data_IF_988291790601
#
_entry.id   IF_988291790601
#
_cell.length_a   1.000
_cell.length_b   1.000
_cell.length_c   1.000
_cell.angle_alpha   90.00
_cell.angle_beta   90.00
_cell.angle_gamma   90.00
#
_symmetry.space_group_name_H-M   'P 1'
#
loop_
_entity.id
_entity.type
_entity.pdbx_description
1 polymer ?
#
# COMPACT_ATOMS: atom_id res chain seq x y z
N UNK A 1 17.02 -17.95 8.92
CA UNK A 1 16.63 -15.97 8.48
C UNK A 1 15.03 -15.98 8.16
N UNK A 2 14.91 -15.20 8.79
CA UNK A 2 13.09 -15.02 9.30
C UNK A 2 12.28 -14.05 8.03
N UNK A 3 12.35 -14.38 6.68
CA UNK A 3 12.01 -13.60 5.72
C UNK A 3 9.94 -13.57 5.78
N UNK A 4 9.70 -13.19 6.76
CA UNK A 4 8.33 -13.02 7.44
C UNK A 4 7.62 -12.06 6.10
N UNK A 5 6.36 -12.69 6.32
CA UNK A 5 5.24 -11.64 5.64
C UNK A 5 5.50 -10.07 6.31
N UNK A 6 5.45 -9.83 7.30
CA UNK A 6 5.63 -8.53 7.73
C UNK A 6 7.06 -8.26 7.24
N UNK A 7 8.14 -8.33 7.33
CA UNK A 7 9.51 -8.03 6.42
C UNK A 7 9.31 -7.54 5.14
N UNK A 8 8.47 -8.60 4.33
CA UNK A 8 8.07 -8.46 3.30
C UNK A 8 7.34 -6.91 2.93
N UNK A 9 5.94 -6.69 3.97
CA UNK A 9 5.28 -5.34 3.75
C UNK A 9 6.15 -4.06 4.28
N UNK A 10 6.97 -4.38 5.25
CA UNK A 10 7.76 -3.26 5.43
C UNK A 10 8.76 -2.61 4.25
N UNK A 11 8.73 -3.55 3.77
CA UNK A 11 10.12 -3.19 2.36
C UNK A 11 8.94 -2.08 1.13
N UNK A 12 7.70 -2.57 1.33
CA UNK A 12 6.79 -1.79 0.24
C UNK A 12 6.69 -0.65 1.39
N UNK A 13 6.16 -0.63 2.50
CA UNK A 13 6.13 0.82 3.13
C UNK A 13 7.23 1.80 3.26
N UNK A 14 8.18 1.18 3.14
CA UNK A 14 9.37 2.09 3.24
C UNK A 14 9.59 2.98 1.66
N UNK A 15 9.45 2.28 0.88
CA UNK A 15 9.22 2.70 -0.40
C UNK A 15 7.88 3.90 -0.93
N UNK A 16 6.37 3.31 -0.10
CA UNK A 16 5.75 4.14 0.01
C UNK A 16 5.57 5.34 0.58
N UNK A 17 6.21 5.64 1.49
CA UNK A 17 7.20 6.51 2.74
C UNK A 17 7.39 7.54 1.48
N UNK A 18 8.41 6.56 1.02
CA UNK A 18 9.87 7.85 0.54
C UNK A 18 9.06 8.16 -1.00
N UNK A 19 8.23 7.63 -1.76
CA UNK A 19 7.19 8.26 -2.76
C UNK A 19 6.65 9.03 -2.35
N UNK A 20 5.85 8.98 -1.66
CA UNK A 20 5.10 10.45 -0.94
C UNK A 20 5.83 11.63 -0.04
N UNK A 21 7.09 11.49 -0.06
CA UNK A 21 8.00 12.74 0.50
C UNK A 21 8.24 12.94 -1.11
N UNK A 22 8.50 12.52 -1.55
CA UNK A 22 9.44 12.89 -3.09
C UNK A 22 7.73 13.60 -3.91
N UNK A 23 7.22 13.13 -4.04
CA UNK A 23 5.78 13.93 -4.96
C UNK A 23 5.16 14.77 -4.31
N UNK A 24 5.38 15.15 -2.55
CA UNK A 24 5.16 16.62 -2.61
C UNK A 24 6.20 17.51 -2.50
N UNK A 25 7.77 17.00 -3.02
CA UNK A 25 8.43 18.36 -3.28
C UNK A 25 9.10 18.16 -5.12
N UNK A 26 7.49 17.43 -5.54
CA UNK A 26 7.90 17.81 -7.49
C UNK A 26 7.26 18.62 -7.41
N UNK A 27 7.90 20.04 -8.73
CA UNK A 27 7.80 21.12 -8.68
C UNK A 27 6.12 20.86 -9.86
N UNK A 28 5.15 21.65 -9.52
CA UNK A 28 4.35 21.79 -10.39
C UNK A 28 4.49 21.89 -11.89
N UNK A 29 3.86 21.08 -12.48
CA UNK A 29 3.51 20.95 -14.25
C UNK A 29 5.14 20.05 -14.40
N UNK A 30 6.05 19.95 -13.52
CA UNK A 30 7.29 19.09 -14.04
C UNK A 30 6.91 17.45 -13.92
N UNK A 31 7.28 16.85 -15.46
CA UNK A 31 7.35 15.04 -15.54
C UNK A 31 7.81 14.51 -14.31
N UNK A 32 8.46 15.04 -13.47
CA UNK A 32 8.92 14.28 -12.43
C UNK A 32 7.69 13.70 -11.67
N UNK A 33 6.87 14.89 -11.36
CA UNK A 33 5.82 14.65 -10.81
C UNK A 33 4.80 13.26 -11.61
N UNK A 34 4.31 13.45 -12.78
CA UNK A 34 3.80 12.84 -13.42
C UNK A 34 4.32 11.06 -13.46
N UNK A 35 5.97 10.81 -13.41
CA UNK A 35 6.50 9.67 -13.06
C UNK A 35 6.41 9.33 -11.66
N UNK A 36 6.49 10.01 -10.84
CA UNK A 36 6.30 9.76 -9.52
C UNK A 36 4.94 9.18 -8.38
N UNK A 37 4.08 9.88 -9.66
CA UNK A 37 2.15 9.72 -8.94
C UNK A 37 2.70 8.13 -9.61
N UNK A 38 2.89 7.75 -10.69
CA UNK A 38 2.67 6.60 -11.78
C UNK A 38 3.37 5.65 -10.99
N UNK A 39 4.28 5.76 -10.65
CA UNK A 39 5.16 4.72 -9.70
C UNK A 39 4.90 4.68 -8.30
N UNK A 40 4.37 5.56 -7.65
CA UNK A 40 3.10 5.65 -6.17
C UNK A 40 1.95 4.46 -6.36
N UNK A 41 1.47 4.94 -7.26
CA UNK A 41 0.20 4.25 -7.21
C UNK A 41 0.24 3.33 -8.13
N UNK A 42 0.99 2.57 -8.95
CA UNK A 42 1.87 1.20 -8.95
C UNK A 42 1.78 0.38 -7.62
N UNK A 43 3.08 1.13 -6.96
CA UNK A 43 3.39 0.43 -5.39
C UNK A 43 1.90 0.41 -4.63
N UNK A 44 1.15 1.22 -4.71
CA UNK A 44 0.28 1.15 -3.90
C UNK A 44 -1.02 0.32 -4.21
N UNK A 45 -1.52 -0.22 -5.51
CA UNK A 45 -1.93 -0.62 -6.09
C UNK A 45 -1.98 -2.43 -6.24
N UNK A 46 -0.12 -2.96 -6.28
CA UNK A 46 0.55 -3.88 -6.08
C UNK A 46 0.11 -4.47 -4.72
N UNK A 47 0.62 -3.97 -3.91
CA UNK A 47 1.12 -3.70 -2.42
C UNK A 47 -0.20 -4.44 -1.77
N UNK A 48 -1.85 -3.57 -2.10
CA UNK A 48 -3.19 -3.69 -1.73
C UNK A 48 -3.51 -4.86 -2.00
N UNK A 49 -3.61 -5.31 -3.34
CA UNK A 49 -3.74 -6.49 -4.11
C UNK A 49 -2.92 -8.08 -2.99
N UNK A 50 -2.08 -7.92 -3.11
CA UNK A 50 -0.71 -8.69 -2.47
C UNK A 50 -0.79 -9.02 -0.82
N UNK A 51 -1.34 -7.67 -0.03
CA UNK A 51 -1.56 -8.08 1.12
C UNK A 51 -2.73 -8.47 1.38
N UNK A 52 -3.98 -7.99 0.85
CA UNK A 52 -5.38 -8.59 1.28
C UNK A 52 -5.46 -9.87 0.98
N UNK A 53 -4.82 -10.79 -0.22
CA UNK A 53 -5.03 -11.79 -0.60
C UNK A 53 -3.80 -12.97 0.95
N UNK A 54 -2.50 -12.41 0.94
CA UNK A 54 -1.59 -13.02 1.51
C UNK A 54 -1.65 -12.72 3.46
N UNK A 55 -1.85 -11.45 3.68
CA UNK A 55 -2.53 -11.71 4.88
C UNK A 55 -3.93 -10.84 5.57
N UNK A 56 -4.45 -10.18 4.81
CA UNK A 56 -5.94 -10.08 5.20
C UNK A 56 -6.67 -11.00 4.95
N UNK A 57 -6.84 -11.60 4.16
CA UNK A 57 -7.59 -12.76 3.85
C UNK A 57 -7.18 -13.89 5.19
N UNK A 58 -6.29 -14.47 4.85
CA UNK A 58 -5.94 -15.25 6.30
C UNK A 58 -6.52 -14.89 6.91
N UNK A 59 -6.42 -13.75 7.46
CA UNK A 59 -6.78 -12.84 8.84
C UNK A 59 -7.86 -13.01 9.34
N UNK A 60 -8.73 -12.71 8.31
CA UNK A 60 -10.36 -12.41 8.22
C UNK A 60 -11.01 -14.21 8.83
N UNK A 61 -10.10 -14.95 8.30
CA UNK A 61 -11.36 -16.18 9.06
C UNK A 61 -10.94 -16.36 10.57
N UNK A 62 -9.88 -15.57 11.16
CA UNK A 62 -9.70 -15.71 12.80
C UNK A 62 -10.98 -14.76 13.13
N UNK A 63 -11.94 -15.16 14.25
CA UNK A 63 -12.83 -14.10 14.78
C UNK A 63 -12.15 -13.31 15.12
N UNK A 64 -10.93 -13.28 15.80
CA UNK A 64 -10.16 -12.13 16.26
C UNK A 64 -9.69 -10.96 15.31
N UNK A 65 -9.64 -11.72 13.74
CA UNK A 65 -9.07 -10.74 12.50
C UNK A 65 -10.12 -10.12 12.30
N UNK A 66 -11.79 -10.69 12.26
CA UNK A 66 -12.78 -10.35 11.34
C UNK A 66 -12.59 -8.72 11.08
N UNK A 67 -12.68 -8.15 12.37
CA UNK A 67 -13.24 -6.75 12.21
C UNK A 67 -12.21 -5.80 12.07
N UNK A 68 -11.00 -6.31 12.55
CA UNK A 68 -9.59 -5.52 11.80
C UNK A 68 -9.47 -5.51 10.59
N UNK A 69 -9.44 -6.47 10.06
CA UNK A 69 -9.35 -6.86 8.34
C UNK A 69 -9.93 -5.64 7.81
N UNK A 70 -11.43 -5.64 7.88
CA UNK A 70 -12.61 -5.09 7.55
C UNK A 70 -12.01 -4.08 7.35
N UNK A 71 -11.75 -3.36 8.71
CA UNK A 71 -11.19 -1.76 8.58
C UNK A 71 -9.84 -1.60 7.82
N UNK A 72 -9.16 -2.51 7.52
CA UNK A 72 -7.95 -2.55 7.10
C UNK A 72 -8.27 -2.71 5.46
N UNK A 73 -8.91 -3.32 4.54
CA UNK A 73 -9.60 -3.70 3.34
C UNK A 73 -10.13 -2.09 3.38
N UNK A 74 -10.97 -1.52 4.07
CA UNK A 74 -11.67 0.02 4.29
C UNK A 74 -10.67 0.95 3.91
N UNK A 75 -9.83 0.85 4.63
CA UNK A 75 -8.74 2.03 4.34
C UNK A 75 -7.59 1.90 3.14
N UNK A 76 -7.99 0.71 2.48
CA UNK A 76 -7.05 0.25 1.21
C UNK A 76 -8.08 1.44 0.26
N UNK A 77 -9.45 1.05 0.24
CA UNK A 77 -10.45 1.51 -0.77
C UNK A 77 -10.46 3.00 -0.41
N UNK A 78 -10.12 3.91 0.34
CA UNK A 78 -10.49 5.29 0.50
C UNK A 78 -8.86 5.28 0.12
N UNK A 79 -7.52 4.59 0.31
CA UNK A 79 -6.33 5.07 -0.46
C UNK A 79 -6.66 5.17 -2.28
N UNK A 80 -7.25 4.26 -2.59
CA UNK A 80 -7.79 3.86 -3.74
C UNK A 80 -8.76 5.40 -4.82
N UNK A 81 -9.37 5.43 -3.74
CA UNK A 81 -10.43 6.83 -4.20
C UNK A 81 -9.32 8.08 -3.82
N UNK A 82 -8.55 8.43 -3.12
CA UNK A 82 -7.90 9.14 -3.10
C UNK A 82 -7.07 9.62 -4.35
N UNK A 83 -6.20 8.27 -4.94
CA UNK A 83 -5.44 8.23 -5.93
C UNK A 83 -6.42 8.28 -7.17
N UNK A 84 -7.23 7.69 -7.31
CA UNK A 84 -8.43 8.36 -8.96
C UNK A 84 -8.34 9.44 -8.56
N UNK A 85 -8.91 10.41 -7.67
CA UNK A 85 -9.53 11.78 -7.25
C UNK A 85 -8.13 12.55 -8.32
N UNK A 86 -6.51 11.94 -7.47
CA UNK A 86 -5.59 12.56 -7.54
C UNK A 86 -4.90 13.05 -9.17
N UNK A 87 -5.24 11.70 -9.73
CA UNK A 87 -5.18 11.28 -11.39
C UNK A 87 -6.29 12.15 -12.03
N UNK A 88 -7.29 12.26 -11.46
CA UNK A 88 -7.81 13.28 -12.88
C UNK A 88 -7.96 15.05 -12.68
N UNK A 89 -6.87 15.12 -11.75
CA UNK A 89 -6.43 16.55 -11.76
C UNK A 89 -5.16 17.02 -12.42
N UNK A 90 -5.10 18.18 -12.82
CA UNK A 90 -3.97 18.53 -14.00
C UNK A 90 -2.68 18.32 -12.62
N UNK A 91 -1.55 17.72 -12.94
CA UNK A 91 -0.23 18.08 -12.34
C UNK A 91 0.25 19.30 -11.68
N UNK A 92 -0.41 20.24 -12.82
CA UNK A 92 0.24 21.45 -12.90
C UNK A 92 -0.55 22.62 -11.71
N UNK A 93 -1.85 22.27 -11.54
CA UNK A 93 -2.28 23.49 -10.61
C UNK A 93 -2.43 23.25 -8.95
N UNK A 94 -3.23 23.82 -8.41
CA UNK A 94 -2.95 23.88 -6.68
C UNK A 94 -3.59 22.96 -6.32
N UNK A 95 -4.91 22.43 -6.63
CA UNK A 95 -6.06 21.64 -6.17
C UNK A 95 -4.88 20.30 -6.27
N UNK A 96 -4.20 20.00 -6.96
CA UNK A 96 -3.12 18.34 -7.32
C UNK A 96 -2.08 18.45 -5.88
N UNK A 97 -1.39 19.73 -5.51
CA UNK A 97 -0.75 19.68 -4.48
C UNK A 97 -1.76 19.32 -3.27
N UNK A 98 -2.91 20.30 -3.22
CA UNK A 98 -3.46 19.59 -1.85
C UNK A 98 -4.16 18.27 -1.62
N UNK A 99 -4.67 17.74 -2.74
CA UNK A 99 -4.98 16.59 -3.03
C UNK A 99 -3.82 15.39 -2.76
N UNK A 100 -2.82 15.39 -3.61
CA UNK A 100 -1.41 14.89 -2.80
C UNK A 100 -1.02 14.72 -1.66
N UNK A 101 -1.37 15.99 -1.05
CA UNK A 101 -0.92 15.87 0.78
C UNK A 101 -2.07 14.69 1.10
N UNK A 102 -3.55 14.86 1.00
CA UNK A 102 -4.19 14.32 1.32
C UNK A 102 -3.97 12.86 1.36
N UNK A 103 -3.25 12.15 0.11
CA UNK A 103 -3.36 11.40 -0.22
C UNK A 103 -2.28 10.64 0.92
N UNK A 104 -0.93 11.35 0.98
CA UNK A 104 0.46 11.32 1.71
C UNK A 104 -0.21 10.99 2.93
N UNK A 105 -1.06 11.61 3.67
CA UNK A 105 -1.70 11.77 5.20
C UNK A 105 -2.33 10.59 5.28
N UNK A 106 -2.98 10.16 4.51
CA UNK A 106 -3.55 8.71 4.69
C UNK A 106 -2.66 7.67 4.54
N UNK A 107 -2.05 7.57 3.65
CA UNK A 107 -0.69 6.50 3.49
C UNK A 107 -0.24 6.23 4.47
N UNK A 108 0.73 7.49 4.87
CA UNK A 108 1.19 7.56 6.21
C UNK A 108 0.82 7.10 7.78
N UNK A 109 -0.92 7.36 7.47
CA UNK A 109 -1.89 7.28 8.55
C UNK A 109 -1.98 5.41 8.87
N UNK A 110 -2.47 4.85 7.05
CA UNK A 110 -2.54 3.94 7.54
C UNK A 110 -1.26 2.98 7.76
N UNK A 111 -0.04 3.18 7.20
CA UNK A 111 1.24 2.17 7.60
C UNK A 111 1.38 2.53 8.76
N UNK A 112 1.42 3.39 9.52
CA UNK A 112 1.83 3.81 11.04
C UNK A 112 1.02 2.74 11.81
N UNK A 113 -0.40 2.52 11.41
CA UNK A 113 -1.45 2.20 12.41
C UNK A 113 -1.58 0.78 12.09
N UNK A 114 -1.28 0.22 10.95
CA UNK A 114 -0.65 -1.31 10.32
C UNK A 114 0.26 -1.96 11.18
N UNK A 115 1.40 -1.29 11.11
CA UNK A 115 2.26 -1.87 11.95
C UNK A 115 2.31 -1.82 13.29
N UNK A 116 1.84 -0.55 14.06
CA UNK A 116 1.27 -0.75 15.39
C UNK A 116 0.22 -1.75 15.98
N UNK A 117 -0.76 -2.23 15.04
CA UNK A 117 -1.76 -2.78 15.70
C UNK A 117 -1.74 -3.72 15.02
N UNK A 118 -2.26 -3.90 13.37
CA UNK A 118 -2.89 -5.12 12.47
C UNK A 118 -1.34 -6.04 12.94
N UNK A 119 0.14 -5.49 12.68
CA UNK A 119 1.37 -6.42 12.56
C UNK A 119 1.32 -7.81 14.03
N UNK A 120 0.69 -6.97 15.05
CA UNK A 120 1.11 -7.11 16.36
C UNK A 120 -0.33 -8.36 16.76
N UNK A 121 -1.45 -8.38 16.59
CA UNK A 121 -2.84 -8.85 16.54
C UNK A 121 -2.55 -9.98 15.86
N UNK A 122 -2.24 -9.78 13.91
CA UNK A 122 -1.98 -10.66 13.34
C UNK A 122 -0.89 -11.94 13.36
N UNK A 123 0.38 -11.36 13.84
CA UNK A 123 1.39 -11.83 14.58
C UNK A 123 1.05 -12.92 15.69
N UNK A 124 0.06 -12.85 16.42
CA UNK A 124 0.06 -13.61 17.72
C UNK A 124 -1.64 -14.80 16.99
N UNK A 125 -2.06 -14.52 15.83
CA UNK A 125 -2.87 -15.89 15.44
C UNK A 125 -2.00 -16.77 14.31
N UNK A 126 -0.90 -15.77 13.12
CA UNK A 126 -0.61 -16.59 12.57
C UNK A 126 0.73 -17.69 13.52
N UNK A 127 1.30 -18.73 13.22
CA UNK A 127 2.57 -19.68 13.34
C UNK A 127 3.58 -18.85 12.45
N UNK A 128 4.49 -19.14 13.58
CA UNK A 128 5.90 -19.04 12.29
C UNK A 128 5.98 -19.44 10.97
N UNK A 129 5.78 -20.84 10.41
CA UNK A 129 5.87 -21.48 9.68
C UNK A 129 4.93 -20.55 8.19
N UNK A 130 3.88 -20.29 8.93
CA UNK A 130 2.46 -19.15 8.09
C UNK A 130 3.09 -17.90 7.78
N UNK A 131 4.06 -17.10 8.34
CA UNK A 131 4.46 -16.25 8.35
C UNK A 131 5.37 -15.99 7.29
N UNK A 132 6.29 -16.80 7.28
CA UNK A 132 7.13 -17.30 6.13
C UNK A 132 6.52 -17.71 5.05
N UNK A 133 5.52 -18.60 4.90
CA UNK A 133 5.08 -18.71 3.94
C UNK A 133 4.53 -17.78 3.30
N UNK A 134 3.37 -16.80 4.02
CA UNK A 134 2.91 -16.08 3.74
C UNK A 134 3.83 -14.70 2.71
N UNK A 135 5.18 -14.78 3.77
CA UNK A 135 5.83 -13.59 3.14
C UNK A 135 6.32 -13.85 1.33
N UNK A 136 6.60 -15.22 1.47
CA UNK A 136 6.83 -15.77 0.25
C UNK A 136 5.83 -15.61 -1.11
N UNK A 137 4.40 -15.49 -0.58
CA UNK A 137 3.26 -16.04 -1.70
C UNK A 137 3.13 -14.48 -1.79
N UNK A 138 3.15 -13.22 -0.97
CA UNK A 138 2.88 -11.97 -1.09
C UNK A 138 3.90 -11.65 -2.02
N UNK A 139 5.28 -11.76 -1.78
CA UNK A 139 6.40 -11.19 -2.53
C UNK A 139 6.19 -11.58 -3.95
N UNK A 140 5.77 -12.96 -4.25
CA UNK A 140 5.36 -12.99 -5.50
C UNK A 140 4.32 -12.67 -6.32
N UNK A 141 3.56 -12.36 -5.54
CA UNK A 141 2.00 -11.78 -5.99
C UNK A 141 2.20 -10.36 -6.16
N UNK A 142 2.70 -9.54 -5.47
CA UNK A 142 3.63 -8.65 -5.56
C UNK A 142 4.28 -7.98 -6.72
N UNK A 143 4.81 -8.68 -7.05
CA UNK A 143 5.81 -8.59 -8.48
C UNK A 143 4.92 -8.63 -9.85
N UNK A 144 3.76 -10.04 -9.54
CA UNK A 144 3.13 -10.40 -10.16
C UNK A 144 2.15 -9.21 -10.67
N UNK A 145 1.60 -8.45 -9.85
CA UNK A 145 0.71 -7.26 -9.85
C UNK A 145 1.40 -6.16 -10.25
N UNK A 146 2.66 -5.68 -9.56
CA UNK A 146 3.22 -4.47 -10.72
C UNK A 146 3.28 -4.94 -11.94
N UNK A 147 3.82 -5.87 -12.56
CA UNK A 147 3.80 -6.37 -13.70
C UNK A 147 2.19 -5.92 -14.55
N UNK A 148 1.95 -7.01 -13.91
CA UNK A 148 0.19 -6.49 -14.47
C UNK A 148 -0.21 -5.32 -14.63
N UNK A 149 -0.09 -4.45 -13.49
CA UNK A 149 -0.77 -2.97 -13.50
C UNK A 149 -0.02 -1.82 -14.28
N UNK A 150 1.54 -1.71 -14.41
CA UNK A 150 2.70 -1.95 -15.91
C UNK A 150 2.23 -1.73 -16.56
N UNK A 151 1.62 -2.95 -16.95
CA UNK A 151 1.37 -2.95 -19.02
C UNK A 151 -0.39 -2.31 -18.82
N UNK A 152 -1.22 -2.21 -17.80
CA UNK A 152 -2.63 -1.44 -17.88
C UNK A 152 -2.06 -0.22 -17.71
N UNK A 153 -1.34 0.25 -16.84
CA UNK A 153 -1.83 2.00 -16.92
C UNK A 153 -1.57 2.56 -18.38
N UNK A 154 -2.28 3.48 -18.57
CA UNK A 154 -2.23 4.38 -19.84
C UNK A 154 -0.73 5.28 -20.04
#
# INVERSE_FOLDING_TARGET
>A
MNDTVYEALRESHVRQRALCRRLLRAKAGDQLRVELFRELRQELAAHAAAEERFLYAPILMDDRGLDPSRHAIGEHHEIDELVEALGKLSHAGDAWLEQARKLSHKVHHHLREEEKKFFQLSGRILTEPQKQRLGGRYRRDFERMKEVLGHAAP
#
